data_IF_221559576331
#
_entry.id   IF_221559576331
#
_cell.length_a   1.000
_cell.length_b   1.000
_cell.length_c   1.000
_cell.angle_alpha   90.00
_cell.angle_beta   90.00
_cell.angle_gamma   90.00
#
_symmetry.space_group_name_H-M   'P 1'
#
loop_
_entity.id
_entity.type
_entity.pdbx_description
1 polymer ?
#
# COMPACT_ATOMS: atom_id res chain seq x y z
N UNK A 1 -49.66 12.90 -39.59
CA UNK A 1 -48.44 14.31 -39.01
C UNK A 1 -47.16 13.15 -38.43
N UNK A 2 -46.16 13.27 -39.19
CA UNK A 2 -45.17 12.64 -39.05
C UNK A 2 -44.20 13.01 -37.75
N UNK A 3 -44.10 12.44 -36.73
CA UNK A 3 -43.13 13.31 -35.69
C UNK A 3 -42.11 12.00 -35.64
N UNK A 4 -41.13 13.05 -36.09
CA UNK A 4 -39.41 12.99 -36.32
C UNK A 4 -38.95 13.02 -34.80
N UNK A 5 -38.66 12.22 -34.21
CA UNK A 5 -38.06 11.92 -32.76
C UNK A 5 -36.17 12.20 -33.29
N UNK A 6 -36.41 13.53 -33.18
CA UNK A 6 -34.33 13.46 -32.93
C UNK A 6 -33.81 12.68 -32.04
N UNK A 7 -32.90 11.20 -32.50
CA UNK A 7 -31.85 11.07 -31.57
C UNK A 7 -31.30 12.04 -31.24
N UNK A 8 -31.05 12.45 -29.71
CA UNK A 8 -29.80 12.53 -29.50
C UNK A 8 -28.75 11.57 -29.16
N UNK A 9 -27.77 12.43 -30.33
CA UNK A 9 -26.60 11.94 -30.04
C UNK A 9 -25.57 11.88 -28.42
N UNK A 10 -25.96 10.79 -27.72
CA UNK A 10 -25.12 11.06 -26.75
C UNK A 10 -23.79 10.65 -26.72
N UNK A 11 -23.51 11.33 -26.93
CA UNK A 11 -21.31 11.70 -27.35
C UNK A 11 -21.14 10.75 -26.00
N UNK A 12 -20.45 9.36 -26.26
CA UNK A 12 -19.77 8.60 -25.63
C UNK A 12 -18.75 9.21 -25.12
N UNK A 13 -18.31 10.24 -24.36
CA UNK A 13 -17.14 10.32 -23.33
C UNK A 13 -16.08 9.54 -23.33
N UNK A 14 -15.57 9.42 -24.56
CA UNK A 14 -14.17 8.68 -24.80
C UNK A 14 -13.30 8.68 -23.58
N UNK A 15 -12.73 7.81 -22.18
CA UNK A 15 -11.81 7.75 -21.35
C UNK A 15 -10.61 8.02 -22.38
N UNK A 16 -9.86 8.93 -21.90
CA UNK A 16 -8.33 8.93 -22.26
C UNK A 16 -6.95 8.78 -21.16
N UNK A 17 -6.06 8.20 -21.66
CA UNK A 17 -4.97 7.70 -20.91
C UNK A 17 -3.69 8.63 -21.58
N UNK A 18 -2.26 8.86 -20.47
CA UNK A 18 -0.88 9.15 -20.48
C UNK A 18 -0.83 8.70 -22.27
N UNK A 19 -1.26 6.75 -22.09
CA UNK A 19 -0.50 6.61 -23.23
C UNK A 19 -1.10 6.45 -24.36
N UNK A 20 -2.52 6.93 -24.71
CA UNK A 20 -2.95 7.88 -25.83
C UNK A 20 -2.63 9.16 -25.85
N UNK A 21 -2.00 9.88 -24.82
CA UNK A 21 -1.51 10.86 -25.04
C UNK A 21 -0.24 10.94 -25.69
N UNK A 22 0.41 10.00 -25.39
CA UNK A 22 1.92 10.01 -26.09
C UNK A 22 1.58 9.43 -27.14
N UNK A 23 1.12 8.71 -27.29
CA UNK A 23 1.06 7.97 -28.77
C UNK A 23 0.29 8.75 -30.20
N UNK A 24 -0.82 10.17 -29.81
CA UNK A 24 -1.11 10.93 -30.02
C UNK A 24 0.23 12.08 -30.68
N UNK A 25 1.03 11.95 -29.45
CA UNK A 25 2.13 13.20 -29.88
C UNK A 25 2.99 12.38 -31.06
N UNK A 26 3.72 11.27 -30.84
CA UNK A 26 4.67 10.52 -31.84
C UNK A 26 3.97 10.60 -33.42
N UNK A 27 2.81 10.08 -32.88
CA UNK A 27 1.99 9.36 -34.72
C UNK A 27 1.25 10.36 -35.32
N UNK A 28 1.33 11.61 -34.77
CA UNK A 28 0.27 12.62 -35.44
C UNK A 28 -1.04 11.90 -35.44
N UNK A 29 -1.94 12.54 -35.71
CA UNK A 29 -3.56 12.44 -35.65
C UNK A 29 -4.29 11.49 -36.26
N UNK A 30 -3.27 10.04 -36.74
CA UNK A 30 -4.14 8.84 -37.45
C UNK A 30 -3.30 7.87 -36.38
N UNK A 31 -4.70 7.50 -35.37
CA UNK A 31 -5.05 6.02 -35.10
C UNK A 31 -6.48 6.44 -34.51
N UNK A 32 -7.32 6.29 -35.27
CA UNK A 32 -8.61 6.10 -34.79
C UNK A 32 -9.01 4.89 -34.79
N UNK A 33 -8.40 4.06 -33.73
CA UNK A 33 -8.93 2.63 -33.54
C UNK A 33 -10.04 2.58 -32.59
N UNK A 34 -11.37 2.03 -32.43
CA UNK A 34 -12.03 1.88 -31.50
C UNK A 34 -11.72 0.82 -30.70
N UNK A 35 -11.50 1.17 -29.44
CA UNK A 35 -10.23 0.61 -28.41
C UNK A 35 -11.96 0.02 -27.69
N UNK A 36 -13.09 -0.77 -28.48
CA UNK A 36 -13.95 -1.83 -27.77
C UNK A 36 -12.55 -3.18 -27.62
N UNK A 37 -11.85 -3.53 -26.89
CA UNK A 37 -11.01 -4.82 -26.90
C UNK A 37 -11.41 -5.57 -26.24
N UNK A 38 -12.56 -6.64 -26.03
CA UNK A 38 -13.04 -7.64 -25.05
C UNK A 38 -11.41 -7.66 -24.16
N UNK A 39 -11.43 -7.35 -23.14
CA UNK A 39 -10.42 -7.95 -22.28
C UNK A 39 -10.20 -9.30 -22.46
N UNK A 40 -9.18 -10.22 -23.57
CA UNK A 40 -8.86 -11.26 -23.51
C UNK A 40 -7.75 -11.80 -22.24
N UNK A 41 -8.59 -13.29 -21.79
CA UNK A 41 -8.13 -13.89 -20.60
C UNK A 41 -6.83 -14.02 -21.24
N UNK A 42 -5.37 -13.85 -19.91
CA UNK A 42 -4.51 -14.13 -20.53
C UNK A 42 -3.46 -12.81 -20.84
N UNK A 43 -4.14 -11.95 -21.43
CA UNK A 43 -3.62 -10.43 -21.87
C UNK A 43 -2.62 -9.70 -20.71
N UNK A 44 -1.71 -9.35 -21.02
CA UNK A 44 -0.79 -8.80 -19.71
C UNK A 44 -0.98 -7.65 -20.14
N UNK A 45 -1.23 -6.80 -19.06
CA UNK A 45 -0.92 -5.23 -19.15
C UNK A 45 -0.01 -4.98 -18.34
N UNK A 46 0.80 -3.63 -19.21
CA UNK A 46 2.21 -3.53 -18.34
C UNK A 46 2.03 -2.07 -17.94
N UNK A 47 1.75 -1.44 -17.29
CA UNK A 47 1.62 -0.08 -16.66
C UNK A 47 3.34 0.25 -16.07
N UNK A 48 4.75 0.69 -16.95
CA UNK A 48 5.66 0.97 -16.30
C UNK A 48 5.87 2.41 -16.25
N UNK A 49 6.64 3.39 -15.11
CA UNK A 49 6.86 4.48 -15.41
C UNK A 49 8.32 4.82 -14.44
N UNK A 50 9.07 5.38 -15.41
CA UNK A 50 10.18 5.96 -14.09
C UNK A 50 10.12 7.01 -13.62
N UNK A 51 10.06 7.32 -12.49
CA UNK A 51 9.81 8.53 -11.72
C UNK A 51 10.95 9.34 -10.96
N UNK A 52 11.47 10.16 -11.19
CA UNK A 52 12.16 11.21 -10.11
C UNK A 52 11.35 11.92 -9.30
N UNK A 53 11.86 11.84 -7.91
CA UNK A 53 11.32 12.85 -6.88
C UNK A 53 11.24 12.67 -5.53
N UNK A 54 11.32 13.62 -4.48
CA UNK A 54 11.35 13.82 -3.19
C UNK A 54 9.96 13.59 -2.68
N UNK A 55 10.79 12.44 -1.53
CA UNK A 55 9.77 12.10 -0.11
C UNK A 55 10.71 12.39 1.06
N UNK A 56 9.33 12.72 2.39
CA UNK A 56 10.12 12.61 3.41
C UNK A 56 11.24 11.80 3.74
N UNK A 57 10.95 10.61 3.12
CA UNK A 57 11.56 9.98 3.31
C UNK A 57 12.75 9.30 2.81
N UNK A 58 12.76 9.46 1.72
CA UNK A 58 14.33 9.23 0.82
C UNK A 58 14.78 10.26 0.38
N UNK A 59 14.07 11.55 0.48
CA UNK A 59 15.18 12.57 0.10
C UNK A 59 14.83 12.55 -1.70
N UNK A 60 15.61 12.87 -2.44
CA UNK A 60 15.45 12.62 -4.20
C UNK A 60 15.46 11.18 -4.47
N UNK A 61 14.61 10.98 -5.02
CA UNK A 61 14.58 9.13 -5.44
C UNK A 61 14.70 9.01 -6.82
N UNK A 62 15.23 8.18 -7.62
CA UNK A 62 14.98 7.88 -8.67
C UNK A 62 13.83 6.57 -8.36
N UNK A 63 13.01 6.37 -9.26
CA UNK A 63 11.89 4.90 -9.01
C UNK A 63 11.77 4.37 -10.08
N UNK A 64 12.02 3.44 -11.00
CA UNK A 64 11.68 2.55 -11.56
C UNK A 64 10.43 1.70 -11.63
N UNK A 65 9.11 2.14 -11.46
CA UNK A 65 8.17 0.83 -11.38
C UNK A 65 7.17 0.66 -12.35
N UNK A 66 6.96 -0.22 -11.66
CA UNK A 66 6.11 -1.59 -13.07
C UNK A 66 4.78 -1.94 -12.08
N UNK A 67 2.99 -1.91 -13.00
CA UNK A 67 2.51 -2.94 -12.77
C UNK A 67 2.27 -3.79 -13.35
N UNK A 68 1.85 -4.73 -13.52
CA UNK A 68 1.39 -5.63 -14.32
C UNK A 68 0.47 -6.32 -14.21
N UNK A 69 -1.11 -6.63 -14.67
CA UNK A 69 -2.05 -6.67 -13.89
C UNK A 69 -2.69 -7.83 -15.33
N UNK A 70 -3.28 -8.82 -15.43
CA UNK A 70 -4.00 -9.86 -15.99
C UNK A 70 -5.10 -10.54 -15.61
N UNK A 71 -6.19 -11.44 -16.34
CA UNK A 71 -6.91 -11.96 -16.19
C UNK A 71 -6.59 -13.35 -15.94
N UNK A 72 -6.76 -14.72 -15.41
CA UNK A 72 -6.74 -15.49 -15.64
C UNK A 72 -7.86 -16.82 -15.97
N UNK A 73 -8.34 -16.04 -16.09
CA UNK A 73 -10.67 -16.45 -16.64
C UNK A 73 -11.26 -15.49 -17.39
N UNK A 74 -12.35 -15.20 -17.88
CA UNK A 74 -12.67 -14.20 -18.40
C UNK A 74 -13.48 -13.37 -17.17
N UNK A 75 -13.25 -11.79 -17.70
CA UNK A 75 -13.39 -10.99 -16.48
C UNK A 75 -14.71 -11.22 -15.76
N UNK A 76 -16.00 -11.66 -16.23
CA UNK A 76 -16.89 -11.59 -15.29
C UNK A 76 -16.76 -12.69 -14.30
N UNK A 77 -16.06 -13.48 -14.24
CA UNK A 77 -15.74 -14.58 -13.36
C UNK A 77 -14.70 -14.49 -12.51
N UNK A 78 -13.37 -13.35 -12.76
CA UNK A 78 -12.39 -13.54 -12.38
C UNK A 78 -12.11 -12.01 -11.55
N UNK A 79 -11.22 -12.33 -10.65
CA UNK A 79 -10.51 -10.82 -9.51
C UNK A 79 -9.51 -10.82 -10.98
N UNK A 80 -9.03 -9.47 -10.88
CA UNK A 80 -7.97 -9.04 -11.61
C UNK A 80 -6.56 -9.02 -11.01
N UNK A 81 -5.62 -10.39 -11.37
CA UNK A 81 -4.23 -10.34 -10.67
C UNK A 81 -3.44 -9.43 -11.11
N UNK A 82 -1.98 -9.29 -10.36
CA UNK A 82 -1.69 -7.83 -10.09
C UNK A 82 -0.37 -8.49 -9.66
N UNK A 83 0.96 -7.72 -10.20
CA UNK A 83 2.51 -7.87 -10.08
C UNK A 83 2.66 -6.57 -9.76
N UNK A 84 3.08 -6.02 -8.98
CA UNK A 84 3.57 -4.73 -8.37
C UNK A 84 5.19 -5.00 -7.99
N UNK A 85 6.40 -4.67 -8.54
CA UNK A 85 7.64 -4.46 -8.51
C UNK A 85 7.94 -3.29 -8.76
N UNK A 86 9.21 -2.67 -8.05
CA UNK A 86 10.15 -1.51 -8.38
C UNK A 86 11.74 -1.49 -8.15
N UNK A 87 12.28 -1.16 -8.60
CA UNK A 87 13.81 0.05 -8.02
C UNK A 87 13.59 0.99 -7.51
N UNK A 88 13.99 1.24 -6.43
CA UNK A 88 14.03 2.67 -6.12
C UNK A 88 15.71 2.40 -5.64
N UNK A 89 16.65 4.14 -5.91
CA UNK A 89 17.67 4.06 -5.33
C UNK A 89 17.36 5.65 -5.21
N UNK A 90 17.70 6.36 -3.17
CA UNK A 90 17.29 7.37 -2.81
C UNK A 90 18.65 8.04 -2.73
N UNK A 91 18.43 9.57 -2.22
CA UNK A 91 19.88 10.58 -1.36
C UNK A 91 19.86 9.89 -0.41
N UNK A 92 19.35 9.37 0.47
CA UNK A 92 19.97 8.45 1.86
C UNK A 92 20.58 7.30 1.45
N UNK A 93 21.13 6.76 0.41
CA UNK A 93 21.63 5.73 -0.19
C UNK A 93 20.73 4.55 -0.02
N UNK A 94 19.31 4.18 -0.01
CA UNK A 94 18.29 3.77 0.07
C UNK A 94 18.37 2.66 -1.23
N UNK A 95 18.22 1.33 -1.44
CA UNK A 95 18.12 0.49 -2.05
C UNK A 95 16.95 -0.22 -1.70
N UNK A 96 15.42 -0.32 -2.68
CA UNK A 96 14.28 -0.81 -2.51
C UNK A 96 13.76 -1.95 -3.84
N UNK A 97 13.47 -2.73 -3.42
CA UNK A 97 13.20 -3.54 -4.40
C UNK A 97 12.14 -4.88 -3.88
N UNK A 98 10.80 -4.41 -3.62
CA UNK A 98 10.28 -4.80 -3.76
C UNK A 98 9.22 -6.04 -4.56
N UNK A 99 8.88 -7.02 -4.77
CA UNK A 99 7.61 -7.90 -5.70
C UNK A 99 6.73 -8.11 -4.67
N UNK A 100 5.79 -7.48 -4.99
CA UNK A 100 4.12 -7.68 -4.40
C UNK A 100 3.26 -8.38 -5.32
N UNK A 101 2.63 -9.59 -5.14
CA UNK A 101 1.94 -10.25 -5.85
C UNK A 101 0.21 -10.63 -5.27
N UNK A 102 -0.85 -10.36 -6.64
CA UNK A 102 -1.81 -10.56 -5.89
C UNK A 102 -2.54 -11.53 -6.81
N UNK A 103 -2.19 -13.04 -7.23
CA UNK A 103 -2.61 -13.56 -8.32
C UNK A 103 -3.49 -14.77 -7.90
N UNK A 104 -4.88 -14.49 -8.93
CA UNK A 104 -6.05 -15.24 -8.81
C UNK A 104 -6.04 -16.25 -9.81
N UNK A 105 -6.25 -17.73 -8.98
CA UNK A 105 -5.99 -18.93 -10.56
C UNK A 105 -7.14 -18.98 -11.22
N UNK A 106 -7.63 -19.49 -11.90
CA UNK A 106 -9.11 -19.55 -12.91
C UNK A 106 -10.20 -19.76 -11.53
N UNK A 107 -10.96 -19.05 -11.83
CA UNK A 107 -12.37 -19.28 -10.96
C UNK A 107 -12.23 -19.04 -9.91
N UNK A 108 -11.12 -18.06 -9.44
CA UNK A 108 -10.72 -17.43 -8.20
C UNK A 108 -10.99 -18.67 -7.23
N UNK A 109 -10.54 -19.78 -7.48
CA UNK A 109 -10.04 -20.80 -6.76
C UNK A 109 -9.23 -20.72 -5.88
N UNK A 110 -8.20 -20.42 -5.96
CA UNK A 110 -6.91 -19.97 -5.13
C UNK A 110 -6.42 -18.62 -5.49
N UNK A 111 -6.61 -17.74 -3.99
CA UNK A 111 -5.87 -16.66 -4.45
C UNK A 111 -4.46 -16.68 -3.65
N UNK A 112 -2.81 -16.49 -4.61
CA UNK A 112 -1.45 -16.69 -3.99
C UNK A 112 -0.90 -14.71 -3.94
N UNK A 113 -0.95 -14.53 -2.53
CA UNK A 113 -0.60 -13.46 -2.42
C UNK A 113 1.41 -13.78 -2.16
N UNK A 114 2.20 -12.56 -2.55
CA UNK A 114 3.12 -12.64 -2.66
C UNK A 114 4.09 -11.44 -1.75
N UNK A 115 4.82 -11.28 -1.36
CA UNK A 115 5.33 -9.70 -0.47
C UNK A 115 6.57 -10.33 -0.14
N UNK A 116 7.58 -9.72 -1.28
CA UNK A 116 9.36 -10.08 -1.20
C UNK A 116 9.81 -8.94 -1.15
N UNK A 117 10.68 -8.36 -0.44
CA UNK A 117 11.41 -7.29 -0.24
C UNK A 117 12.60 -7.49 0.18
N UNK A 118 13.79 -6.68 -0.94
CA UNK A 118 14.99 -6.33 -0.30
C UNK A 118 15.76 -5.12 -0.14
N UNK A 119 15.88 -4.76 1.25
CA UNK A 119 16.12 -3.15 1.33
C UNK A 119 17.48 -3.02 2.02
N UNK A 120 18.13 -2.02 1.54
CA UNK A 120 19.08 -1.39 1.94
C UNK A 120 18.15 -0.36 2.76
N UNK A 121 18.69 0.01 4.25
CA UNK A 121 17.30 0.69 4.30
C UNK A 121 17.87 2.27 5.84
N UNK A 122 18.77 2.68 5.37
CA UNK A 122 18.66 3.81 6.26
C UNK A 122 18.03 4.42 6.72
N UNK A 123 17.01 4.17 7.65
CA UNK A 123 15.99 5.60 8.19
C UNK A 123 15.87 5.96 9.26
N UNK A 124 14.78 6.74 9.21
CA UNK A 124 14.87 7.71 11.06
C UNK A 124 13.48 6.71 11.79
N UNK A 125 14.24 7.06 13.45
CA UNK A 125 13.44 6.25 14.64
C UNK A 125 13.42 7.28 15.14
N UNK A 126 12.23 7.19 15.90
CA UNK A 126 11.64 8.59 17.29
C UNK A 126 11.34 8.01 18.42
N UNK A 127 11.78 6.35 18.96
CA UNK A 127 11.69 5.71 19.58
C UNK A 127 10.06 4.79 19.64
N UNK A 128 9.71 4.57 20.99
CA UNK A 128 8.24 3.46 20.95
C UNK A 128 7.34 4.38 21.56
N UNK A 129 6.07 4.40 21.45
CA UNK A 129 4.67 4.96 21.66
C UNK A 129 4.48 5.96 20.68
N UNK A 130 3.00 6.46 21.16
CA UNK A 130 2.52 7.76 20.14
C UNK A 130 2.88 8.99 20.77
N UNK A 131 3.38 9.56 22.24
CA UNK A 131 3.85 10.57 22.51
C UNK A 131 5.69 10.45 22.05
N UNK A 132 6.31 10.45 20.63
CA UNK A 132 7.14 10.99 20.48
C UNK A 132 7.46 12.13 20.31
N UNK A 133 8.96 12.89 20.16
CA UNK A 133 9.00 14.38 19.70
C UNK A 133 9.35 14.02 18.30
N UNK A 134 9.08 14.88 17.38
CA UNK A 134 9.67 15.23 16.09
C UNK A 134 11.65 15.41 15.76
N UNK A 135 11.82 16.24 16.69
CA UNK A 135 13.12 16.42 16.87
C UNK A 135 14.13 15.25 17.55
N UNK A 136 13.37 14.52 18.44
CA UNK A 136 14.30 13.06 19.04
C UNK A 136 14.40 12.22 17.46
N UNK A 137 14.39 12.01 16.65
CA UNK A 137 14.71 11.50 15.49
C UNK A 137 16.19 11.29 15.58
N UNK A 138 16.57 10.14 15.34
CA UNK A 138 18.23 9.69 14.74
C UNK A 138 18.04 8.39 13.80
N UNK A 139 18.89 8.35 13.40
CA UNK A 139 19.29 6.98 12.05
C UNK A 139 19.35 5.61 12.69
N UNK A 140 18.69 5.02 12.11
CA UNK A 140 19.33 3.39 12.44
C UNK A 140 19.34 3.01 10.30
N UNK A 141 20.34 2.42 10.35
CA UNK A 141 20.99 1.61 9.19
C UNK A 141 20.60 -0.02 9.73
N UNK A 142 20.26 -0.66 8.58
CA UNK A 142 19.89 -1.92 8.18
C UNK A 142 20.08 -2.33 7.06
N UNK A 143 20.17 -3.44 6.96
CA UNK A 143 19.82 -4.39 5.62
C UNK A 143 18.11 -5.22 5.83
N UNK A 144 17.43 -5.61 4.91
CA UNK A 144 16.40 -6.15 5.27
C UNK A 144 15.96 -6.96 4.14
N UNK A 145 15.87 -8.74 4.48
CA UNK A 145 15.25 -9.54 3.66
C UNK A 145 13.26 -9.88 4.15
N UNK A 146 12.76 -9.53 3.59
CA UNK A 146 11.12 -10.04 3.58
C UNK A 146 10.52 -11.27 2.74
N UNK A 147 10.24 -12.50 2.89
CA UNK A 147 9.75 -13.40 2.18
C UNK A 147 8.24 -13.86 2.80
N UNK A 148 7.48 -13.02 2.45
CA UNK A 148 6.11 -13.48 2.65
C UNK A 148 5.29 -14.28 1.55
N UNK A 149 4.29 -15.58 1.53
CA UNK A 149 4.13 -16.45 0.51
C UNK A 149 3.09 -16.78 1.34
N UNK A 150 1.85 -16.69 0.64
CA UNK A 150 0.63 -17.14 1.25
C UNK A 150 -0.28 -17.95 0.07
N UNK A 151 -1.07 -18.77 0.10
CA UNK A 151 -1.91 -19.45 -0.99
C UNK A 151 -2.89 -19.37 0.06
N UNK A 152 -4.29 -18.91 -0.10
CA UNK A 152 -5.30 -18.96 0.40
C UNK A 152 -6.39 -19.75 -1.02
N UNK A 153 -7.53 -20.30 -0.28
CA UNK A 153 -8.55 -21.65 -1.05
C UNK A 153 -10.06 -20.61 -0.81
N UNK A 154 -10.91 -20.25 -1.93
CA UNK A 154 -11.97 -19.58 -1.76
C UNK A 154 -13.10 -21.27 -0.90
N UNK A 155 -13.49 -20.39 0.04
CA UNK A 155 -14.44 -21.23 0.87
C UNK A 155 -16.27 -20.67 0.44
N UNK A 156 -16.11 -19.77 0.53
CA UNK A 156 -17.84 -19.46 -0.06
C UNK A 156 -17.36 -17.71 -1.02
N UNK A 157 -18.30 -17.39 -1.48
CA UNK A 157 -18.75 -16.09 -2.30
C UNK A 157 -17.74 -14.87 -1.88
N UNK A 158 -16.68 -14.78 -2.48
CA UNK A 158 -15.45 -14.00 -1.84
C UNK A 158 -14.53 -13.91 -1.01
N UNK A 159 -14.87 -15.18 -0.29
CA UNK A 159 -14.17 -15.67 0.99
C UNK A 159 -13.19 -16.63 0.60
N UNK A 160 -12.24 -16.24 1.36
CA UNK A 160 -10.74 -17.30 1.49
C UNK A 160 -10.55 -17.55 2.53
N UNK A 161 -9.55 -18.52 2.88
CA UNK A 161 -9.27 -18.72 3.80
C UNK A 161 -7.92 -19.88 3.13
N UNK A 162 -6.65 -19.55 3.95
CA UNK A 162 -5.45 -19.60 3.57
C UNK A 162 -4.53 -20.16 5.06
N UNK A 163 -2.88 -20.06 4.52
CA UNK A 163 -2.00 -20.28 4.69
C UNK A 163 -0.98 -19.61 4.41
N UNK A 164 0.49 -19.14 5.13
CA UNK A 164 1.58 -18.71 4.55
C UNK A 164 2.74 -19.33 5.47
N UNK A 165 3.76 -18.79 5.02
CA UNK A 165 5.05 -18.76 5.76
C UNK A 165 5.56 -17.43 5.28
N UNK A 166 6.32 -16.70 6.55
CA UNK A 166 6.75 -15.71 6.47
C UNK A 166 8.04 -15.57 7.66
N UNK A 167 8.77 -14.97 6.45
CA UNK A 167 10.39 -14.75 6.49
C UNK A 167 10.78 -13.63 6.70
N UNK A 168 11.55 -12.74 7.90
CA UNK A 168 11.93 -11.25 7.58
C UNK A 168 13.61 -11.70 8.36
N UNK A 169 14.43 -11.36 7.68
CA UNK A 169 15.88 -11.35 8.42
C UNK A 169 16.20 -9.54 7.93
N UNK A 170 16.75 -9.38 9.45
CA UNK A 170 17.34 -8.28 9.16
C UNK A 170 19.00 -8.12 9.68
N UNK A 171 20.01 -7.64 9.13
CA UNK A 171 21.17 -7.26 9.49
C UNK A 171 22.12 -6.32 9.25
N UNK A 172 23.35 -5.97 9.95
CA UNK A 172 24.13 -4.91 9.91
C UNK A 172 23.14 -3.90 10.84
N UNK A 173 22.27 -3.72 11.40
CA UNK A 173 21.57 -3.18 12.39
C UNK A 173 22.21 -2.33 13.03
N UNK A 174 22.65 -0.55 12.99
CA UNK A 174 22.97 -0.04 13.82
C UNK A 174 22.36 1.63 14.02
N UNK A 175 22.44 1.85 14.98
CA UNK A 175 22.61 3.39 15.00
C UNK A 175 23.10 4.43 14.88
N UNK A 176 23.28 5.14 14.01
CA UNK A 176 23.74 6.41 13.70
C UNK A 176 23.26 7.93 13.83
N UNK A 177 24.36 8.75 14.95
CA UNK A 177 24.27 9.58 16.03
C UNK A 177 23.16 9.55 16.56
N UNK A 178 22.85 8.54 17.56
CA UNK A 178 22.07 8.41 18.69
C UNK A 178 22.11 10.01 19.86
N UNK A 179 21.06 10.00 20.15
CA UNK A 179 20.87 11.02 21.32
C UNK A 179 21.91 10.86 22.55
N UNK A 180 22.95 12.05 22.78
CA UNK A 180 23.90 11.78 23.81
C UNK A 180 23.65 11.27 25.22
N UNK A 181 23.61 10.81 25.84
CA UNK A 181 23.64 10.73 27.81
C UNK A 181 22.48 9.83 28.41
N UNK A 182 21.51 9.01 26.92
CA UNK A 182 20.81 8.37 27.39
C UNK A 182 20.33 7.26 26.53
N UNK A 183 19.75 6.19 27.37
CA UNK A 183 20.05 5.13 26.26
C UNK A 183 18.80 5.35 25.47
N UNK A 184 18.39 5.34 24.30
CA UNK A 184 17.68 5.13 23.60
C UNK A 184 16.74 3.68 23.84
N UNK A 185 15.62 4.11 22.79
CA UNK A 185 14.56 3.06 23.10
C UNK A 185 14.87 1.64 22.24
N UNK A 186 15.86 1.84 21.17
CA UNK A 186 16.01 0.58 20.62
C UNK A 186 17.38 -0.13 21.75
N UNK A 187 18.26 0.63 22.45
CA UNK A 187 19.17 -0.20 23.57
C UNK A 187 18.26 -0.44 24.43
N UNK A 188 16.99 -0.15 24.95
CA UNK A 188 16.62 -0.41 25.91
C UNK A 188 15.31 -1.83 25.68
N UNK A 189 14.95 -1.88 24.51
CA UNK A 189 14.23 -3.04 23.90
C UNK A 189 15.26 -3.84 23.55
N UNK A 190 16.75 -3.91 23.54
CA UNK A 190 17.72 -4.48 23.40
C UNK A 190 18.14 -4.69 21.74
N UNK A 191 19.17 -4.13 21.76
CA UNK A 191 19.68 -4.09 20.37
C UNK A 191 20.63 -5.34 20.40
N UNK A 192 20.28 -5.39 18.95
CA UNK A 192 20.74 -6.76 18.42
C UNK A 192 21.28 -6.42 17.17
N UNK A 193 22.52 -6.37 16.00
CA UNK A 193 23.02 -6.48 15.13
C UNK A 193 21.64 -7.28 13.99
N UNK A 194 21.77 -8.41 14.47
CA UNK A 194 20.82 -9.47 13.61
C UNK A 194 19.20 -9.56 14.16
N UNK A 195 18.39 -9.68 13.42
CA UNK A 195 17.05 -10.03 14.10
C UNK A 195 16.35 -11.09 12.82
N UNK A 196 16.03 -12.08 13.16
CA UNK A 196 15.11 -13.01 11.95
C UNK A 196 13.82 -13.31 12.85
N UNK A 197 12.78 -13.41 11.95
CA UNK A 197 11.37 -13.64 12.22
C UNK A 197 11.10 -14.95 11.48
N UNK A 198 10.64 -15.65 11.75
CA UNK A 198 10.40 -16.79 10.94
C UNK A 198 8.72 -17.94 11.57
N UNK A 199 7.92 -17.31 11.03
CA UNK A 199 6.62 -18.17 11.25
C UNK A 199 5.65 -18.46 10.16
N UNK A 200 4.78 -19.44 10.77
CA UNK A 200 3.49 -19.47 9.88
C UNK A 200 2.52 -18.10 9.80
N UNK A 201 1.34 -18.27 9.26
CA UNK A 201 0.65 -17.14 9.23
C UNK A 201 -1.07 -17.73 8.56
N UNK A 202 -1.67 -17.78 8.91
CA UNK A 202 -3.22 -17.56 8.44
C UNK A 202 -4.15 -16.77 8.67
N UNK A 203 -4.64 -16.98 7.07
CA UNK A 203 -5.30 -15.75 6.65
C UNK A 203 -6.89 -16.09 6.17
N UNK A 204 -7.69 -15.02 6.52
CA UNK A 204 -8.79 -14.94 6.46
C UNK A 204 -9.34 -13.76 5.00
N UNK A 205 -9.91 -13.43 4.53
CA UNK A 205 -9.78 -12.73 3.00
C UNK A 205 -11.23 -13.10 2.56
N UNK A 206 -12.04 -11.83 2.86
CA UNK A 206 -13.06 -11.53 1.76
C UNK A 206 -12.69 -10.19 1.02
N UNK A 207 -13.21 -10.01 -0.42
CA UNK A 207 -12.81 -9.41 -1.33
C UNK A 207 -13.43 -9.40 -2.51
N UNK A 208 -14.60 -8.75 -2.33
CA UNK A 208 -15.96 -8.01 -3.18
C UNK A 208 -15.21 -7.14 -4.45
N UNK A 209 -14.12 -6.70 -4.19
CA UNK A 209 -13.34 -5.46 -5.34
C UNK A 209 -13.46 -6.19 -6.75
N UNK A 210 -13.80 -5.90 -7.63
CA UNK A 210 -13.65 -5.99 -9.16
C UNK A 210 -12.34 -5.81 -9.88
N UNK A 211 -11.69 -4.35 -9.46
CA UNK A 211 -10.73 -3.96 -9.49
C UNK A 211 -9.54 -3.66 -8.64
N UNK A 212 -8.56 -4.01 -7.79
CA UNK A 212 -7.83 -3.83 -6.43
C UNK A 212 -7.00 -2.39 -6.98
N UNK A 213 -6.85 -2.02 -8.14
CA UNK A 213 -6.18 -0.85 -8.21
C UNK A 213 -6.37 -0.05 -8.37
N UNK A 214 -7.89 0.17 -8.56
CA UNK A 214 -8.73 1.52 -8.27
C UNK A 214 -10.22 1.29 -8.13
N UNK A 215 -10.48 0.88 -6.78
CA UNK A 215 -11.83 0.05 -6.92
C UNK A 215 -12.73 1.52 -6.17
N UNK A 216 -14.03 1.21 -7.11
CA UNK A 216 -14.79 2.10 -6.97
C UNK A 216 -16.23 1.91 -6.05
N UNK A 217 -16.57 0.66 -5.88
CA UNK A 217 -17.30 -0.41 -5.11
C UNK A 217 -16.79 -1.62 -4.45
N UNK A 218 -17.52 -2.13 -3.77
CA UNK A 218 -17.01 -3.23 -2.57
C UNK A 218 -16.92 -2.95 -1.38
N UNK A 219 -15.81 -4.56 -0.93
CA UNK A 219 -15.34 -4.32 0.15
C UNK A 219 -14.11 -4.76 0.11
N UNK A 220 -13.13 -5.19 0.91
CA UNK A 220 -12.13 -5.68 1.42
C UNK A 220 -11.70 -6.26 2.74
N UNK A 221 -11.70 -7.31 3.16
CA UNK A 221 -10.95 -7.40 4.71
C UNK A 221 -10.61 -8.40 4.96
N UNK A 222 -9.10 -8.49 5.54
CA UNK A 222 -8.38 -8.93 5.85
C UNK A 222 -7.72 -9.34 7.24
N UNK A 223 -7.66 -10.93 7.57
CA UNK A 223 -7.22 -10.73 8.93
C UNK A 223 -6.01 -11.68 8.82
N UNK A 224 -4.81 -11.34 8.87
CA UNK A 224 -3.69 -12.33 9.26
C UNK A 224 -3.53 -12.53 10.19
N UNK A 225 -2.88 -13.48 11.40
CA UNK A 225 -2.68 -14.08 12.61
C UNK A 225 -1.14 -14.87 12.29
N UNK A 226 -0.07 -14.44 12.54
CA UNK A 226 1.30 -14.81 12.40
C UNK A 226 1.80 -15.05 13.84
N UNK A 227 2.08 -16.18 14.28
CA UNK A 227 2.83 -16.65 15.14
C UNK A 227 4.56 -17.01 14.30
N UNK A 228 5.46 -16.64 15.33
CA UNK A 228 6.31 -17.09 14.40
C UNK A 228 7.54 -18.22 16.15
N UNK A 229 7.91 -18.42 15.60
CA UNK A 229 9.09 -19.98 16.44
C UNK A 229 10.27 -20.04 16.01
N UNK A 230 10.71 -20.21 17.41
CA UNK A 230 11.99 -20.60 17.66
C UNK A 230 12.74 -21.56 17.14
N UNK A 231 11.89 -22.86 16.86
CA UNK A 231 12.53 -24.08 16.33
C UNK A 231 12.30 -23.67 14.50
N UNK A 232 11.58 -22.99 13.84
CA UNK A 232 11.63 -22.19 12.78
C UNK A 232 12.68 -21.74 12.24
N UNK A 233 13.42 -20.81 13.20
CA UNK A 233 14.42 -20.16 12.93
C UNK A 233 14.38 -18.98 13.14
N UNK A 234 12.85 -18.57 14.07
CA UNK A 234 13.22 -17.08 14.77
C UNK A 234 13.59 -16.75 15.87
N UNK A 235 14.04 -15.74 16.71
CA UNK A 235 14.96 -15.25 17.46
C UNK A 235 14.38 -15.70 18.92
N UNK A 236 12.98 -15.44 18.79
CA UNK A 236 12.33 -15.45 19.97
C UNK A 236 10.59 -15.96 19.39
N UNK A 237 9.70 -16.76 20.44
CA UNK A 237 8.46 -16.67 20.05
C UNK A 237 7.88 -15.67 20.21
N UNK A 238 6.77 -14.67 19.20
CA UNK A 238 6.10 -14.36 19.17
C UNK A 238 4.70 -13.73 18.25
N UNK A 239 3.89 -13.22 18.29
CA UNK A 239 3.13 -13.18 17.62
C UNK A 239 2.06 -11.88 17.21
N UNK A 240 1.81 -11.80 15.81
CA UNK A 240 0.95 -10.65 15.45
C UNK A 240 -0.39 -11.23 15.18
N UNK A 241 -1.45 -9.84 14.89
CA UNK A 241 -2.85 -9.98 14.59
C UNK A 241 -2.81 -8.57 13.91
N UNK A 242 -3.26 -8.41 12.15
CA UNK A 242 -3.36 -7.84 11.51
C UNK A 242 -4.66 -7.74 11.06
N UNK A 243 -5.36 -6.58 11.12
CA UNK A 243 -6.82 -6.31 10.31
C UNK A 243 -6.17 -5.16 9.08
N UNK A 244 -6.76 -5.55 7.67
CA UNK A 244 -6.53 -4.83 6.72
C UNK A 244 -8.31 -4.58 6.26
N UNK A 245 -9.18 -3.51 6.76
CA UNK A 245 -10.50 -3.34 6.34
C UNK A 245 -10.54 -2.36 5.33
N UNK A 246 -11.34 -2.44 4.29
CA UNK A 246 -11.42 -1.10 3.24
C UNK A 246 -12.55 -1.02 2.71
N UNK A 247 -13.57 -0.13 2.76
CA UNK A 247 -14.79 -0.05 1.76
C UNK A 247 -15.00 1.40 0.67
N UNK A 248 -15.60 0.98 -0.08
CA UNK A 248 -15.82 1.80 -1.42
C UNK A 248 -17.13 2.09 -1.76
N UNK A 249 -17.65 3.43 -2.03
CA UNK A 249 -18.57 3.58 -2.12
C UNK A 249 -18.91 4.57 -3.20
N UNK A 250 -19.82 4.17 -4.26
CA UNK A 250 -19.92 5.48 -5.04
C UNK A 250 -21.08 6.54 -4.46
N UNK A 251 -19.98 7.90 -4.63
CA UNK A 251 -20.71 9.38 -3.90
C UNK A 251 -20.65 10.14 -4.19
N UNK A 252 -21.80 11.28 -4.79
CA UNK A 252 -22.99 10.77 -4.77
C UNK A 252 -23.26 9.32 -5.37
N UNK A 253 -24.63 9.12 -5.25
CA UNK A 253 -24.71 7.91 -5.84
C UNK A 253 -24.77 7.23 -7.42
N UNK A 254 -24.61 6.62 -8.43
CA UNK A 254 -24.97 7.19 -9.37
C UNK A 254 -23.31 8.13 -9.72
N UNK A 255 -22.61 8.48 -9.53
CA UNK A 255 -21.12 8.94 -9.93
C UNK A 255 -20.12 7.81 -10.31
N UNK A 256 -19.03 8.78 -11.33
CA UNK A 256 -17.54 7.68 -10.83
C UNK A 256 -16.97 8.61 -9.45
N UNK A 257 -17.72 8.86 -8.72
CA UNK A 257 -16.89 9.60 -7.38
C UNK A 257 -16.86 8.54 -6.39
N UNK A 258 -15.87 8.43 -5.49
CA UNK A 258 -15.55 7.14 -4.70
C UNK A 258 -15.53 7.78 -3.36
N UNK A 259 -16.43 7.63 -2.40
CA UNK A 259 -15.82 7.42 -0.61
C UNK A 259 -15.16 6.16 -0.71
N UNK A 260 -14.15 6.16 0.50
CA UNK A 260 -12.90 5.12 0.35
C UNK A 260 -12.71 5.41 1.83
N UNK A 261 -12.53 4.25 2.64
CA UNK A 261 -12.74 3.79 4.29
C UNK A 261 -11.88 3.00 4.54
N UNK A 262 -10.73 2.89 5.38
CA UNK A 262 -9.38 1.99 5.48
C UNK A 262 -9.30 1.94 6.85
N UNK A 263 -9.47 1.35 7.29
CA UNK A 263 -8.58 0.80 8.65
C UNK A 263 -7.90 -0.40 8.39
N UNK A 264 -6.47 0.23 9.31
CA UNK A 264 -5.45 -1.39 9.35
C UNK A 264 -4.66 -1.07 10.92
N UNK A 265 -5.21 -2.19 11.77
CA UNK A 265 -5.02 -1.90 12.56
C UNK A 265 -4.28 -3.58 13.33
N UNK A 266 -2.87 -3.30 13.85
CA UNK A 266 -2.08 -4.09 13.93
C UNK A 266 -1.51 -4.61 15.78
N UNK A 267 -1.36 -5.43 15.93
CA UNK A 267 -1.13 -5.67 17.47
C UNK A 267 -0.17 -7.16 17.50
N UNK A 268 0.90 -6.92 18.21
CA UNK A 268 1.59 -7.82 19.39
C UNK A 268 0.60 -8.64 19.81
N UNK A 269 0.97 -9.77 20.16
CA UNK A 269 0.03 -10.33 21.01
C UNK A 269 1.39 -11.63 21.57
N UNK A 270 1.06 -12.10 22.82
CA UNK A 270 1.52 -12.69 23.82
C UNK A 270 2.56 -12.09 24.01
N UNK A 271 3.86 -13.28 25.42
CA UNK A 271 4.71 -12.59 26.31
C UNK A 271 6.28 -12.84 24.90
N UNK A 272 6.39 -13.10 24.00
CA UNK A 272 7.81 -13.26 23.70
C UNK A 272 8.19 -11.54 22.95
N UNK A 273 9.02 -11.45 22.37
CA UNK A 273 10.46 -10.33 22.03
C UNK A 273 9.92 -10.46 20.66
N UNK A 274 8.85 -9.48 20.38
CA UNK A 274 9.00 -9.10 18.88
C UNK A 274 9.90 -8.54 18.37
N UNK A 275 10.87 -8.76 17.03
CA UNK A 275 12.08 -7.79 16.62
C UNK A 275 11.57 -5.89 16.72
N UNK A 276 12.63 -5.51 16.97
CA UNK A 276 12.13 -3.89 17.16
C UNK A 276 11.61 -3.44 15.75
N UNK A 277 12.52 -3.43 14.55
CA UNK A 277 11.78 -3.42 13.25
C UNK A 277 10.59 -3.76 12.85
N UNK A 278 10.51 -4.69 13.49
CA UNK A 278 8.57 -5.43 13.02
C UNK A 278 7.64 -5.19 13.73
N UNK A 279 7.91 -4.36 14.74
CA UNK A 279 7.14 -3.60 15.82
C UNK A 279 6.16 -2.75 14.80
N UNK A 280 4.29 -2.77 15.00
CA UNK A 280 3.63 -1.76 14.39
C UNK A 280 4.40 -0.30 14.17
N UNK A 281 4.00 0.15 13.30
CA UNK A 281 4.84 1.36 12.69
C UNK A 281 4.13 2.36 11.44
N UNK A 282 4.36 3.58 11.70
CA UNK A 282 3.10 4.28 10.86
C UNK A 282 4.27 3.68 9.21
N UNK A 283 3.45 3.68 8.17
CA UNK A 283 3.97 3.68 6.92
C UNK A 283 4.73 2.32 6.46
N UNK A 284 4.28 1.23 7.39
CA UNK A 284 5.08 -0.26 7.34
C UNK A 284 3.81 -0.94 6.94
N UNK A 285 2.92 -0.60 6.19
CA UNK A 285 1.83 -1.62 5.75
C UNK A 285 2.22 -1.79 4.47
N UNK A 286 1.59 -3.07 3.78
CA UNK A 286 2.29 -3.80 2.72
C UNK A 286 2.74 -2.51 1.04
N UNK A 287 2.41 -1.28 1.07
CA UNK A 287 2.54 -0.72 0.02
C UNK A 287 3.35 0.62 0.68
N UNK A 288 3.71 0.39 1.97
CA UNK A 288 4.14 2.36 2.95
C UNK A 288 3.04 3.15 2.58
N UNK A 289 1.88 3.24 2.64
CA UNK A 289 0.67 4.43 2.43
C UNK A 289 0.03 4.56 3.68
N UNK A 290 0.30 4.06 4.76
CA UNK A 290 -0.59 4.37 6.02
C UNK A 290 0.01 5.50 6.24
N UNK A 291 -0.88 6.57 6.89
CA UNK A 291 -0.44 8.13 7.94
C UNK A 291 0.27 8.97 6.93
N UNK A 292 -0.68 8.61 5.47
CA UNK A 292 0.22 9.95 4.69
C UNK A 292 -0.19 11.61 5.30
N UNK A 293 1.03 12.21 5.57
CA UNK A 293 1.01 13.48 6.21
C UNK A 293 2.88 13.24 7.17
N UNK A 294 2.74 12.14 7.46
CA UNK A 294 4.10 11.46 8.53
C UNK A 294 5.34 10.90 7.52
N UNK A 295 6.98 10.73 7.94
CA UNK A 295 7.42 9.96 7.76
C UNK A 295 7.19 8.90 8.02
N UNK A 296 7.99 7.55 6.80
CA UNK A 296 7.81 6.38 7.81
C UNK A 296 8.87 6.16 9.29
N UNK A 297 7.88 5.18 10.03
CA UNK A 297 8.43 4.88 10.70
C UNK A 297 8.19 6.50 12.68
N UNK A 298 7.70 7.53 11.92
CA UNK A 298 7.42 8.34 13.08
C UNK A 298 6.87 7.75 14.49
N UNK A 299 5.87 7.17 14.25
CA UNK A 299 5.80 6.36 14.91
C UNK A 299 5.73 4.75 14.92
N UNK A 300 6.30 4.01 16.62
CA UNK A 300 6.17 2.83 16.28
C UNK A 300 5.97 2.29 17.99
N UNK A 301 5.26 1.12 18.07
CA UNK A 301 5.03 0.28 19.55
C UNK A 301 4.14 -1.17 19.31
N UNK A 302 3.84 -1.81 20.00
CA UNK A 302 3.68 -2.85 19.82
C UNK A 302 1.96 -3.17 19.55
N UNK A 303 1.66 -2.13 19.55
CA UNK A 303 0.11 -2.15 19.15
C UNK A 303 -0.60 -0.35 18.18
N UNK A 304 -1.12 -1.35 17.27
CA UNK A 304 -1.53 0.34 16.50
C UNK A 304 -2.68 0.21 16.34
N UNK A 305 -3.38 1.24 15.69
CA UNK A 305 -4.75 1.51 15.48
C UNK A 305 -5.03 2.33 14.32
N UNK A 306 -5.17 2.38 12.98
CA UNK A 306 -5.00 3.50 11.67
C UNK A 306 -6.68 3.64 10.91
N UNK A 307 -7.13 4.67 11.16
CA UNK A 307 -8.22 5.01 9.73
C UNK A 307 -7.76 6.10 9.31
N UNK A 308 -8.41 5.72 7.81
CA UNK A 308 -8.25 7.04 6.38
C UNK A 308 -9.45 6.78 6.30
N UNK A 309 -9.76 8.10 5.69
CA UNK A 309 -11.09 8.16 4.83
C UNK A 309 -10.63 9.47 3.59
N UNK A 310 -11.19 8.59 2.26
CA UNK A 310 -10.93 9.99 1.11
C UNK A 310 -11.90 9.61 0.62
N UNK A 311 -12.07 10.75 -0.39
CA UNK A 311 -12.97 11.25 -1.28
C UNK A 311 -12.42 11.47 -2.92
N UNK A 312 -12.12 10.58 -3.74
CA UNK A 312 -12.08 10.76 -5.20
C UNK A 312 -12.84 11.29 -6.30
N UNK A 313 -12.55 11.71 -7.11
CA UNK A 313 -13.45 12.68 -8.11
C UNK A 313 -12.83 12.95 -8.97
N UNK A 314 -13.32 12.90 -9.94
CA UNK A 314 -13.03 13.13 -11.37
C UNK A 314 -13.26 15.04 -12.05
N UNK A 315 -12.06 15.51 -12.55
CA UNK A 315 -11.67 16.59 -12.66
C UNK A 315 -12.23 17.07 -14.32
N UNK A 316 -11.08 15.92 -15.30
CA UNK A 316 -11.68 15.97 -16.53
C UNK A 316 -12.56 15.33 -16.73
N UNK A 317 -13.59 15.62 -17.88
CA UNK A 317 -14.39 14.66 -18.69
C UNK A 317 -14.26 13.97 -19.69
N UNK A 318 -13.06 13.74 -19.96
CA UNK A 318 -12.21 12.33 -20.78
C UNK A 318 -11.76 11.38 -19.50
N UNK A 319 -11.60 12.02 -18.10
CA UNK A 319 -11.25 10.96 -17.09
C UNK A 319 -9.77 10.76 -17.19
N UNK A 320 -9.04 11.96 -17.71
CA UNK A 320 -7.44 11.97 -17.86
C UNK A 320 -6.82 12.21 -16.56
N UNK A 321 -8.05 13.06 -15.89
CA UNK A 321 -7.37 13.78 -14.75
C UNK A 321 -8.51 13.76 -13.47
N UNK A 322 -8.02 13.61 -12.52
CA UNK A 322 -9.01 12.99 -11.20
C UNK A 322 -8.19 14.33 -10.06
N UNK A 323 -8.71 14.05 -8.87
CA UNK A 323 -8.03 14.48 -7.28
C UNK A 323 -8.54 13.51 -6.43
N UNK A 324 -8.30 13.89 -5.14
CA UNK A 324 -8.62 13.39 -3.85
C UNK A 324 -8.52 14.06 -3.17
N UNK A 325 -8.97 14.77 -1.95
CA UNK A 325 -8.76 14.79 -0.42
C UNK A 325 -9.12 13.75 0.63
N UNK A 326 -8.12 13.72 1.19
CA UNK A 326 -8.42 12.99 2.68
C UNK A 326 -7.86 13.39 3.86
N UNK A 327 -8.73 12.52 5.04
CA UNK A 327 -7.82 12.43 6.12
C UNK A 327 -7.95 11.27 7.14
N UNK A 328 -6.95 11.10 7.84
CA UNK A 328 -6.34 9.70 8.10
C UNK A 328 -6.08 10.36 10.20
N UNK A 329 -6.12 9.42 11.14
CA UNK A 329 -5.51 9.08 12.13
C UNK A 329 -4.81 7.88 12.59
N UNK A 330 -3.95 8.01 13.52
CA UNK A 330 -3.32 6.66 13.81
C UNK A 330 -2.78 6.65 15.76
N UNK A 331 -3.23 5.99 16.17
CA UNK A 331 -2.71 5.80 17.55
C UNK A 331 -1.62 4.73 17.40
N UNK A 332 -0.81 4.84 18.68
CA UNK A 332 0.21 3.80 19.08
C UNK A 332 -0.03 3.78 20.77
N UNK A 333 0.10 2.23 20.97
CA UNK A 333 0.33 1.82 22.70
C UNK A 333 1.54 2.60 23.12
N UNK A 334 1.30 3.06 24.28
CA UNK A 334 2.40 3.67 25.12
C UNK A 334 3.09 2.67 25.78
N UNK A 335 4.77 2.71 25.54
CA UNK A 335 5.37 1.46 26.57
C UNK A 335 5.15 1.02 27.90
N UNK A 336 4.64 -0.13 28.82
CA UNK A 336 4.62 -0.12 29.80
C UNK A 336 3.47 -0.10 30.42
N UNK A 337 2.31 0.43 29.51
CA UNK A 337 1.40 0.43 30.04
C UNK A 337 0.43 -0.12 28.90
N UNK A 338 0.87 0.16 27.70
CA UNK A 338 -0.16 -0.87 26.50
C UNK A 338 -0.97 0.05 26.11
N UNK A 339 -1.55 1.29 26.68
CA UNK A 339 -2.98 2.10 26.31
C UNK A 339 -2.23 3.01 25.48
N UNK A 340 -3.82 3.39 24.22
CA UNK A 340 -3.77 4.50 23.59
C UNK A 340 -4.18 5.97 24.48
N UNK A 341 -2.82 6.81 23.94
CA UNK A 341 -3.34 7.75 24.82
C UNK A 341 -3.55 9.10 23.57
N UNK A 342 -2.49 8.55 22.68
CA UNK A 342 -2.42 9.97 21.60
C UNK A 342 -2.82 9.57 20.36
N UNK A 343 -3.56 10.59 19.82
CA UNK A 343 -4.23 10.21 18.36
C UNK A 343 -3.19 11.51 17.51
N UNK A 344 -2.51 11.04 16.59
CA UNK A 344 -1.85 11.69 15.65
C UNK A 344 -2.68 12.07 14.00
N UNK A 345 -3.49 12.96 13.81
CA UNK A 345 -4.32 13.00 12.63
C UNK A 345 -3.84 13.52 11.66
N UNK A 346 -3.63 12.99 10.74
CA UNK A 346 -3.56 13.48 9.04
C UNK A 346 -4.35 14.01 8.17
N UNK A 347 -4.07 14.54 7.33
CA UNK A 347 -5.18 15.22 5.89
C UNK A 347 -4.29 15.51 4.83
N UNK A 348 -4.75 16.03 3.70
CA UNK A 348 -4.08 16.52 2.63
C UNK A 348 -5.28 16.07 1.10
N UNK A 349 -4.42 16.30 0.32
CA UNK A 349 -4.99 15.95 -1.27
C UNK A 349 -3.94 15.42 -2.24
N UNK A 350 -4.64 15.35 -3.39
CA UNK A 350 -3.63 14.51 -4.37
C UNK A 350 -4.41 15.22 -5.84
N UNK A 351 -3.57 14.59 -6.88
CA UNK A 351 -3.79 14.35 -8.13
C UNK A 351 -3.82 13.11 -8.77
N UNK A 352 -4.91 12.84 -9.28
CA UNK A 352 -4.94 11.54 -10.39
C UNK A 352 -4.55 11.69 -11.35
N UNK A 353 -3.90 11.20 -12.72
CA UNK A 353 -3.50 11.48 -14.05
C UNK A 353 -3.73 9.83 -14.38
N UNK A 354 -4.98 9.40 -15.10
CA UNK A 354 -4.93 7.95 -15.60
C UNK A 354 -3.46 7.79 -16.40
N UNK A 355 -2.96 6.51 -16.01
CA UNK A 355 -1.67 5.91 -17.41
C UNK A 355 -2.08 5.10 -17.34
N UNK A 356 -3.04 4.00 -17.45
CA UNK A 356 -3.17 3.00 -18.24
C UNK A 356 -5.04 2.79 -18.13
N UNK A 357 -6.16 3.06 -18.34
CA UNK A 357 -7.58 2.91 -18.78
C UNK A 357 -7.84 1.37 -18.53
N UNK A 358 -7.16 0.46 -19.42
CA UNK A 358 -7.45 -0.82 -19.32
C UNK A 358 -7.25 -1.42 -17.75
N UNK A 359 -6.42 -1.49 -16.84
CA UNK A 359 -6.06 -1.75 -15.89
C UNK A 359 -6.64 -0.90 -14.36
N UNK A 360 -6.70 0.57 -15.18
CA UNK A 360 -7.64 1.53 -14.64
C UNK A 360 -6.32 2.16 -13.44
N UNK A 361 -4.56 1.89 -13.59
CA UNK A 361 -3.68 2.11 -12.91
C UNK A 361 -3.96 3.98 -13.26
N UNK A 362 -4.22 4.67 -12.15
CA UNK A 362 -3.41 6.25 -12.08
C UNK A 362 -2.30 6.23 -11.59
N UNK A 363 -1.47 7.63 -12.02
CA UNK A 363 -0.30 8.03 -11.19
C UNK A 363 -0.72 9.11 -10.10
N UNK A 364 -0.38 8.79 -8.90
CA UNK A 364 -1.16 9.22 -7.91
C UNK A 364 0.05 9.94 -7.09
N UNK A 365 -0.42 11.04 -6.50
CA UNK A 365 0.76 12.13 -6.55
C UNK A 365 -0.28 12.55 -5.71
N UNK A 366 0.16 12.89 -4.33
CA UNK A 366 -0.40 13.22 -2.77
C UNK A 366 0.11 14.20 -2.11
N UNK A 367 -0.18 14.74 -1.70
CA UNK A 367 0.34 16.09 -0.54
C UNK A 367 -0.52 15.99 0.87
N UNK A 368 0.73 15.64 1.76
CA UNK A 368 -0.19 15.44 3.83
C UNK A 368 0.68 16.26 4.46
N UNK A 369 -0.49 16.58 5.38
CA UNK A 369 0.30 17.19 6.36
C UNK A 369 -0.80 16.54 7.71
N UNK A 370 0.45 16.27 8.68
CA UNK A 370 0.38 15.91 10.24
C UNK A 370 0.27 17.12 11.26
N UNK A 371 0.51 16.37 12.70
CA UNK A 371 0.96 17.34 13.13
C UNK A 371 2.38 17.93 13.50
N UNK A 372 2.82 19.24 14.00
CA UNK A 372 4.05 19.57 14.96
C UNK A 372 4.71 19.75 13.36
N UNK A 373 3.91 20.35 12.38
CA UNK A 373 4.75 20.63 10.84
C UNK A 373 5.48 19.48 10.17
N UNK A 374 4.78 17.86 10.20
CA UNK A 374 5.08 17.23 9.16
C UNK A 374 4.17 17.11 8.09
N UNK A 375 5.31 16.62 7.17
CA UNK A 375 4.39 16.71 5.97
C UNK A 375 5.35 16.42 4.88
N UNK A 376 4.62 15.80 3.24
CA UNK A 376 4.90 15.29 2.46
C UNK A 376 4.68 15.29 1.30
N UNK A 377 5.53 14.72 0.37
CA UNK A 377 4.34 13.66 -0.94
C UNK A 377 4.70 12.42 -0.78
N UNK A 378 3.69 11.82 -1.46
CA UNK A 378 3.65 10.82 -1.73
C UNK A 378 2.97 10.35 -2.81
N UNK A 379 3.91 9.32 -3.47
CA UNK A 379 3.70 9.12 -5.49
C UNK A 379 3.35 7.45 -5.27
N UNK A 380 1.97 7.49 -5.89
CA UNK A 380 2.07 5.78 -5.69
C UNK A 380 1.49 5.63 -7.56
N UNK A 381 1.28 3.84 -7.93
CA UNK A 381 0.98 3.65 -9.34
C UNK A 381 -0.59 2.86 -8.63
N UNK A 382 -1.59 2.92 -9.19
CA UNK A 382 -2.86 2.66 -8.42
C UNK A 382 -3.41 3.24 -7.28
N UNK A 383 -4.34 3.57 -6.85
CA UNK A 383 -4.72 4.12 -5.89
C UNK A 383 -3.76 3.59 -4.30
N UNK A 384 -4.47 4.72 -3.34
CA UNK A 384 -3.79 4.19 -2.26
C UNK A 384 -4.08 3.60 -1.37
N UNK A 385 -5.07 3.07 -1.39
CA UNK A 385 -5.81 1.16 -0.72
C UNK A 385 -6.82 1.72 -1.61
#
# INVERSE_FOLDING_TARGET
MSNTGKAQDTVKNRSVDLVDVGRSWLKGHRSRREDTIPQKVGKLHISALPVAGYTLQTGFAGVLSSNFAFYTSEHSQANLSTVLTSITYSQYQQIIFPIQADIWTKGNKYNIITDWRYLKYPSLTYGLGGNTYADSGYNIDYGYLRLHQAILKTVGHDLYLGLGYDFDYFWNIREVDPPAGKATDFERYGLSRKEIASGISAHFLYDSRRNPINPENGGYASVTYRPNFTFLGSDDNWQSLLFDLRKYVSFPASTHNVLAIWSYDWFTLGGGKTPYLLLPSTGWDAYSNTARGYIQGRFRSQNMLYLETEYRFGISSNGLLGGVVFANAQSFSEPGSNKFQYIAPGYGGGIRISLNKFSRTNLCIDYGWGLHGSGGFFVNLGEVF
#
